data_IF_780807087407
#
_entry.id   IF_780807087407
#
_cell.length_a   1.000
_cell.length_b   1.000
_cell.length_c   1.000
_cell.angle_alpha   90.00
_cell.angle_beta   90.00
_cell.angle_gamma   90.00
#
_symmetry.space_group_name_H-M   'P 1'
#
loop_
_entity.id
_entity.type
_entity.pdbx_description
1 polymer ?
#
# COMPACT_ATOMS: atom_id res chain seq x y z
N UNK A 1 5.54 -3.27 -42.65
CA UNK A 1 5.26 -3.53 -41.18
C UNK A 1 5.34 -2.31 -40.25
N UNK A 2 4.74 -1.47 -40.04
CA UNK A 2 4.65 -0.43 -39.24
C UNK A 2 5.70 -0.46 -38.21
N UNK A 3 6.80 0.24 -37.75
CA UNK A 3 7.35 0.59 -36.58
C UNK A 3 6.51 0.37 -35.38
N UNK A 4 5.45 0.76 -35.06
CA UNK A 4 4.79 1.30 -34.58
C UNK A 4 4.36 0.13 -33.53
N UNK A 5 3.69 -1.08 -34.91
CA UNK A 5 2.98 -2.09 -34.65
C UNK A 5 4.19 -3.30 -34.15
N UNK A 6 5.25 -2.95 -34.38
CA UNK A 6 6.24 -4.14 -33.65
C UNK A 6 6.45 -3.46 -32.04
N UNK A 7 6.67 -2.07 -31.92
CA UNK A 7 6.86 -1.88 -30.47
C UNK A 7 5.52 -2.32 -29.59
N UNK A 8 4.33 -2.30 -30.01
CA UNK A 8 2.69 -2.59 -29.45
C UNK A 8 3.30 -3.89 -29.45
N UNK A 9 3.55 -5.01 -30.08
CA UNK A 9 3.23 -6.08 -29.89
C UNK A 9 4.37 -6.48 -28.93
N UNK A 10 5.66 -6.01 -29.48
CA UNK A 10 6.91 -6.31 -28.19
C UNK A 10 6.53 -5.47 -26.68
N UNK A 11 5.62 -4.84 -26.17
CA UNK A 11 4.96 -4.57 -24.85
C UNK A 11 3.90 -5.51 -24.99
N UNK A 12 3.05 -6.17 -25.71
CA UNK A 12 2.15 -6.81 -25.44
C UNK A 12 2.47 -8.55 -25.45
N UNK A 13 3.88 -9.07 -25.68
CA UNK A 13 4.31 -10.07 -25.30
C UNK A 13 4.61 -10.59 -23.74
N UNK A 14 5.60 -9.22 -23.56
CA UNK A 14 5.84 -9.24 -21.65
C UNK A 14 4.98 -8.35 -21.10
N UNK A 15 3.98 -7.97 -20.72
CA UNK A 15 3.69 -6.62 -20.42
C UNK A 15 4.19 -6.57 -18.80
N UNK A 16 4.55 -4.48 -18.64
CA UNK A 16 5.23 -4.76 -17.28
C UNK A 16 3.72 -4.68 -16.17
N UNK A 17 3.47 -5.36 -15.36
CA UNK A 17 1.83 -5.12 -14.81
C UNK A 17 2.76 -4.19 -13.18
N UNK A 18 1.56 -3.62 -13.24
CA UNK A 18 1.42 -2.08 -12.22
C UNK A 18 -0.56 -2.85 -11.60
N UNK A 19 0.04 -3.90 -10.40
CA UNK A 19 -1.62 -4.26 -9.46
C UNK A 19 -1.76 -3.59 -8.20
N UNK A 20 -3.23 -2.82 -8.62
CA UNK A 20 -3.82 -2.23 -7.37
C UNK A 20 -4.59 -2.96 -7.22
N UNK A 21 -4.36 -3.49 -5.32
CA UNK A 21 -5.10 -4.41 -4.88
C UNK A 21 -6.16 -3.57 -3.92
N UNK A 22 -7.31 -3.75 -4.27
CA UNK A 22 -8.50 -3.42 -3.69
C UNK A 22 -8.87 -3.99 -2.57
N UNK A 23 -9.72 -3.14 -1.25
CA UNK A 23 -10.48 -4.34 -0.52
C UNK A 23 -10.99 -5.72 -0.44
N UNK A 24 -10.80 -6.30 0.13
CA UNK A 24 -11.09 -7.77 -0.22
C UNK A 24 -11.16 -8.29 -1.50
N UNK A 25 -9.62 -7.79 -2.42
CA UNK A 25 -9.14 -8.35 -3.38
C UNK A 25 -8.07 -9.46 -3.23
N UNK A 26 -7.94 -9.97 -1.70
CA UNK A 26 -6.41 -10.96 -1.32
C UNK A 26 -6.55 -11.81 -2.44
N UNK A 27 -7.62 -12.62 -2.63
CA UNK A 27 -7.69 -13.38 -3.33
C UNK A 27 -7.21 -13.57 -4.69
N UNK A 28 -7.89 -12.54 -5.58
CA UNK A 28 -7.47 -12.07 -7.03
C UNK A 28 -5.92 -11.88 -7.04
N UNK A 29 -5.46 -10.97 -6.05
CA UNK A 29 -4.10 -10.36 -6.08
C UNK A 29 -3.34 -11.74 -5.54
N UNK A 30 -3.68 -13.13 -5.05
CA UNK A 30 -2.67 -14.17 -4.72
C UNK A 30 -2.50 -14.72 -6.31
N UNK A 31 -3.78 -14.78 -6.69
CA UNK A 31 -4.37 -15.35 -8.62
C UNK A 31 -3.09 -14.76 -9.77
N UNK A 32 -3.02 -13.46 -9.39
CA UNK A 32 -2.53 -12.56 -10.30
C UNK A 32 -1.08 -12.57 -10.19
N UNK A 33 -0.82 -12.94 -8.67
CA UNK A 33 0.78 -13.07 -8.69
C UNK A 33 1.06 -14.33 -9.15
N UNK A 34 0.15 -15.60 -9.12
CA UNK A 34 0.57 -16.73 -9.52
C UNK A 34 0.55 -16.54 -11.06
N UNK A 35 -0.43 -16.16 -11.57
CA UNK A 35 -0.22 -16.14 -13.03
C UNK A 35 0.87 -15.40 -13.52
N UNK A 36 1.26 -13.92 -13.15
CA UNK A 36 2.29 -13.22 -13.69
C UNK A 36 3.88 -14.02 -13.59
N UNK A 37 4.19 -15.09 -12.47
CA UNK A 37 5.01 -15.84 -12.51
C UNK A 37 4.92 -16.68 -13.23
N UNK A 38 4.16 -17.35 -13.60
CA UNK A 38 3.91 -18.25 -14.27
C UNK A 38 3.89 -18.37 -16.09
N UNK A 39 3.39 -16.96 -16.29
CA UNK A 39 3.83 -16.22 -17.46
C UNK A 39 4.75 -15.60 -17.79
N UNK A 40 5.92 -15.73 -16.92
CA UNK A 40 7.25 -14.33 -16.91
C UNK A 40 6.77 -13.29 -17.31
N UNK A 41 5.24 -12.30 -16.58
CA UNK A 41 5.10 -11.21 -17.17
C UNK A 41 5.73 -10.53 -15.77
N UNK A 42 6.44 -9.51 -16.07
CA UNK A 42 7.00 -8.37 -14.95
C UNK A 42 6.19 -7.70 -14.03
N UNK A 43 6.17 -7.67 -12.55
CA UNK A 43 5.58 -6.72 -11.74
C UNK A 43 6.25 -5.28 -12.38
N UNK A 44 5.48 -3.96 -12.42
CA UNK A 44 6.16 -3.05 -12.33
C UNK A 44 5.63 -2.58 -11.00
N UNK A 45 7.38 -1.87 -10.15
CA UNK A 45 7.27 -0.82 -9.19
C UNK A 45 6.57 0.06 -9.05
N UNK A 46 6.62 1.02 -10.19
CA UNK A 46 5.95 2.25 -10.55
C UNK A 46 4.89 2.24 -11.37
N UNK A 47 4.14 3.29 -11.43
CA UNK A 47 3.75 3.63 -12.97
C UNK A 47 4.34 4.20 -14.08
N UNK A 48 5.40 4.76 -14.10
CA UNK A 48 6.12 4.50 -15.01
C UNK A 48 6.81 3.70 -15.60
N UNK A 49 6.74 2.35 -15.08
CA UNK A 49 7.35 1.54 -15.51
C UNK A 49 6.32 0.22 -16.44
N UNK A 50 4.94 0.79 -15.88
CA UNK A 50 3.87 -0.12 -16.18
C UNK A 50 3.43 0.04 -17.87
N UNK A 51 2.83 -1.17 -18.04
CA UNK A 51 2.56 -0.68 -19.37
C UNK A 51 0.77 -1.53 -19.28
N UNK A 52 0.36 -1.98 -17.98
CA UNK A 52 -0.74 -2.93 -17.71
C UNK A 52 -1.22 -2.70 -16.51
N UNK A 53 -2.76 -1.57 -16.19
CA UNK A 53 -2.67 -1.54 -14.83
C UNK A 53 -3.86 -2.30 -14.64
N UNK A 54 -3.43 -3.32 -13.63
CA UNK A 54 -5.11 -4.56 -13.02
C UNK A 54 -5.10 -4.47 -12.00
N UNK A 55 -6.42 -3.65 -11.98
CA UNK A 55 -7.34 -3.75 -10.76
C UNK A 55 -7.76 -5.11 -10.39
N UNK A 56 -7.58 -5.33 -8.70
CA UNK A 56 -7.98 -6.68 -8.09
C UNK A 56 -8.95 -6.77 -7.07
N UNK A 57 -9.86 -7.72 -6.89
CA UNK A 57 -10.69 -7.31 -5.82
C UNK A 57 -11.89 -6.45 -6.38
N UNK A 58 -13.26 -6.62 -5.56
CA UNK A 58 -14.19 -6.16 -5.92
C UNK A 58 -14.48 -4.50 -6.00
N UNK A 59 -15.33 -3.85 -7.21
CA UNK A 59 -14.95 -2.68 -7.34
C UNK A 59 -15.48 -1.60 -6.24
N UNK A 60 -14.70 -0.57 -5.58
CA UNK A 60 -14.75 0.41 -4.79
C UNK A 60 -14.81 1.75 -5.28
N UNK A 61 -16.57 2.68 -5.13
CA UNK A 61 -16.26 4.01 -5.81
C UNK A 61 -15.41 4.90 -4.65
N UNK A 62 -15.07 4.39 -3.92
CA UNK A 62 -14.49 5.21 -3.55
C UNK A 62 -12.46 5.33 -3.30
N UNK A 63 -12.19 4.11 -4.05
CA UNK A 63 -10.97 4.03 -4.38
C UNK A 63 -10.60 4.74 -6.00
N UNK A 64 -11.69 4.57 -6.75
CA UNK A 64 -11.83 4.99 -8.64
C UNK A 64 -11.11 6.43 -8.32
N UNK A 65 -11.12 7.19 -8.04
CA UNK A 65 -10.08 8.59 -8.13
C UNK A 65 -8.50 7.97 -8.13
N UNK A 66 -8.39 7.77 -7.27
CA UNK A 66 -7.06 7.09 -6.89
C UNK A 66 -6.41 5.85 -8.21
N UNK A 67 -7.39 5.10 -8.92
CA UNK A 67 -6.81 4.30 -9.72
C UNK A 67 -6.97 5.12 -10.91
N UNK A 68 -7.55 6.37 -10.95
CA UNK A 68 -7.40 7.14 -12.36
C UNK A 68 -6.31 7.66 -12.05
N UNK A 69 -5.90 8.51 -10.66
CA UNK A 69 -4.51 8.90 -11.03
C UNK A 69 -3.56 8.31 -11.52
N UNK A 70 -3.35 6.54 -11.07
CA UNK A 70 -2.57 5.55 -11.80
C UNK A 70 -2.65 5.72 -12.91
N UNK A 71 -3.63 5.45 -13.78
CA UNK A 71 -3.91 5.39 -14.74
C UNK A 71 -3.35 6.43 -15.63
N UNK A 72 -3.23 7.53 -15.18
CA UNK A 72 -3.27 8.84 -15.96
C UNK A 72 -1.43 9.05 -15.91
N UNK A 73 -0.80 8.39 -14.66
CA UNK A 73 0.71 8.20 -14.95
C UNK A 73 1.56 7.38 -15.63
N UNK A 74 0.56 5.93 -16.11
CA UNK A 74 1.10 5.04 -16.35
C UNK A 74 1.82 5.66 -18.41
N UNK A 75 2.67 5.56 -18.74
CA UNK A 75 3.07 5.78 -20.25
C UNK A 75 2.10 5.27 -21.12
N UNK A 76 2.40 5.71 -21.98
CA UNK A 76 1.84 4.88 -23.37
C UNK A 76 3.24 4.25 -24.19
N UNK A 77 2.68 2.92 -24.43
CA UNK A 77 1.44 2.15 -24.78
C UNK A 77 0.80 1.54 -23.63
N UNK A 78 -0.49 1.98 -23.14
CA UNK A 78 -0.81 1.37 -21.90
C UNK A 78 -2.43 0.91 -21.97
N UNK A 79 -2.67 -0.33 -21.32
CA UNK A 79 -3.90 -0.95 -20.91
C UNK A 79 -4.37 -0.61 -19.76
N UNK A 80 -5.85 -0.88 -19.09
CA UNK A 80 -6.42 -0.93 -17.91
C UNK A 80 -7.26 -2.06 -17.93
N UNK A 81 -7.11 -3.02 -16.65
CA UNK A 81 -8.47 -4.22 -16.86
C UNK A 81 -8.06 -3.87 -15.19
N UNK A 82 -9.49 -5.02 -15.11
CA UNK A 82 -10.31 -5.43 -13.77
C UNK A 82 -10.59 -6.69 -13.33
N UNK A 83 -10.25 -6.90 -12.08
CA UNK A 83 -10.63 -8.84 -12.20
C UNK A 83 -10.94 -8.91 -10.54
N UNK A 84 -12.53 -8.82 -10.30
CA UNK A 84 -13.28 -8.82 -9.64
C UNK A 84 -13.07 -9.79 -8.25
N UNK A 85 -12.82 -11.09 -8.97
CA UNK A 85 -12.49 -12.21 -7.99
C UNK A 85 -11.12 -13.25 -9.06
N UNK A 86 -10.85 -13.98 -8.06
CA UNK A 86 -9.54 -14.82 -8.75
C UNK A 86 -9.82 -15.50 -9.84
N UNK A 87 -11.12 -15.92 -9.91
CA UNK A 87 -11.18 -16.51 -11.33
C UNK A 87 -11.57 -15.70 -12.76
N UNK A 88 -11.37 -14.38 -12.14
CA UNK A 88 -11.82 -13.28 -13.67
C UNK A 88 -10.17 -13.04 -13.75
N UNK A 89 -9.20 -13.45 -12.91
CA UNK A 89 -7.82 -12.65 -13.26
C UNK A 89 -6.95 -13.21 -14.65
N UNK A 90 -7.25 -14.21 -15.13
CA UNK A 90 -6.71 -15.11 -16.08
C UNK A 90 -7.43 -14.09 -17.57
N UNK A 91 -8.42 -14.37 -17.52
CA UNK A 91 -9.30 -13.23 -18.66
C UNK A 91 -8.94 -11.75 -18.71
N UNK A 92 -8.94 -11.15 -17.55
CA UNK A 92 -8.85 -9.95 -17.55
C UNK A 92 -6.92 -9.67 -17.93
N UNK A 93 -5.95 -10.37 -17.66
CA UNK A 93 -4.76 -10.12 -18.21
C UNK A 93 -4.63 -10.40 -19.32
N UNK A 94 -5.78 -11.56 -19.89
CA UNK A 94 -5.24 -11.83 -21.63
C UNK A 94 -6.23 -10.46 -22.34
N UNK A 95 -7.10 -10.30 -21.55
CA UNK A 95 -7.66 -8.73 -22.16
C UNK A 95 -6.70 -7.86 -22.15
N UNK A 96 -6.28 -7.53 -21.22
CA UNK A 96 -5.09 -6.30 -21.28
C UNK A 96 -3.94 -6.38 -22.15
N UNK A 97 -3.46 -7.55 -22.44
CA UNK A 97 -2.80 -8.47 -23.22
C UNK A 97 -3.05 -7.85 -24.90
N UNK A 98 -4.27 -8.30 -24.64
CA UNK A 98 -5.01 -7.88 -26.39
C UNK A 98 -5.57 -6.07 -26.72
N UNK A 99 -5.75 -5.67 -25.63
CA UNK A 99 -5.81 -3.83 -25.80
C UNK A 99 -4.38 -3.40 -25.80
N UNK A 100 -3.50 -4.25 -25.51
CA UNK A 100 -1.56 -3.02 -25.75
C UNK A 100 -1.27 -3.55 -26.93
N UNK A 101 -1.81 -4.31 -27.42
CA UNK A 101 -1.67 -5.31 -28.81
C UNK A 101 -2.35 -4.25 -30.27
N UNK A 102 -3.15 -3.99 -30.02
CA UNK A 102 -4.40 -3.10 -30.33
C UNK A 102 -3.78 -2.14 -30.77
N UNK A 103 -3.08 -1.68 -32.48
CA UNK A 103 -2.90 -0.15 -32.79
C UNK A 103 -4.11 1.01 -33.10
N UNK A 104 -5.52 0.61 -33.28
CA UNK A 104 -6.53 1.41 -32.87
C UNK A 104 -6.93 2.22 -31.50
N UNK A 105 -7.02 1.09 -30.62
CA UNK A 105 -6.84 1.83 -28.99
C UNK A 105 -5.82 2.03 -28.41
N UNK A 106 -5.14 2.12 -29.03
CA UNK A 106 -3.46 2.52 -28.58
C UNK A 106 -3.64 4.36 -29.12
N UNK A 107 -4.23 4.14 -30.46
CA UNK A 107 -4.25 5.86 -31.22
C UNK A 107 -5.28 6.66 -30.73
N UNK A 108 -6.29 5.92 -30.15
CA UNK A 108 -7.57 6.72 -29.27
C UNK A 108 -7.69 7.01 -28.24
N UNK A 109 -6.65 6.60 -27.11
CA UNK A 109 -6.12 6.94 -26.33
C UNK A 109 -5.24 7.93 -26.24
N UNK A 110 -4.23 8.02 -27.33
CA UNK A 110 -3.38 9.03 -27.50
C UNK A 110 -4.00 10.48 -28.00
N UNK A 111 -5.04 10.58 -28.49
CA UNK A 111 -6.39 11.26 -28.77
C UNK A 111 -7.06 11.89 -27.59
N UNK A 112 -7.39 11.02 -26.62
CA UNK A 112 -8.12 11.40 -25.66
C UNK A 112 -7.09 12.08 -24.41
N UNK A 113 -5.98 11.32 -24.21
CA UNK A 113 -5.29 12.10 -23.50
C UNK A 113 -4.36 13.82 -23.74
N UNK A 114 -4.50 13.76 -25.42
CA UNK A 114 -4.02 15.18 -25.98
C UNK A 114 -5.27 16.13 -25.94
N UNK A 115 -6.69 15.46 -25.55
CA UNK A 115 -7.72 16.43 -25.50
C UNK A 115 -7.80 17.21 -24.38
N UNK A 116 -7.51 15.80 -23.44
CA UNK A 116 -7.73 16.26 -21.44
C UNK A 116 -6.70 17.17 -21.23
N UNK A 117 -5.46 17.50 -21.95
CA UNK A 117 -4.29 18.26 -21.64
C UNK A 117 -4.51 20.33 -22.26
N UNK A 118 -5.26 20.26 -23.05
CA UNK A 118 -6.04 21.40 -23.65
C UNK A 118 -6.77 21.68 -23.41
N UNK A 119 -7.64 21.03 -22.32
CA UNK A 119 -8.83 21.50 -21.46
C UNK A 119 -8.35 22.08 -19.96
N UNK A 120 -7.38 21.38 -19.68
CA UNK A 120 -6.94 21.59 -18.45
C UNK A 120 -5.73 23.38 -18.05
N UNK A 121 -5.29 23.45 -19.50
CA UNK A 121 -4.64 25.01 -19.72
C UNK A 121 -5.46 26.36 -20.02
N UNK A 122 -6.54 26.36 -19.46
CA UNK A 122 -7.61 26.96 -19.82
C UNK A 122 -8.24 27.37 -18.75
N UNK A 123 -7.67 28.09 -17.96
CA UNK A 123 -8.40 29.04 -16.67
C UNK A 123 -8.95 30.34 -17.36
N UNK A 124 -10.16 30.79 -17.12
CA UNK A 124 -11.33 32.18 -17.60
C UNK A 124 -10.32 33.05 -16.65
N UNK A 125 -9.24 33.84 -17.62
CA UNK A 125 -9.27 35.32 -17.07
C UNK A 125 -10.18 36.04 -17.25
N UNK A 126 -11.21 36.38 -16.07
CA UNK A 126 -12.89 37.21 -15.97
C UNK A 126 -11.67 38.85 -17.29
N UNK A 127 -12.31 38.85 -17.95
CA UNK A 127 -12.02 40.37 -18.31
C UNK A 127 -12.85 41.36 -17.62
N UNK A 128 -12.47 42.07 -16.99
CA UNK A 128 -12.77 43.08 -16.36
C UNK A 128 -12.93 44.73 -17.28
N UNK A 129 -13.32 44.62 -18.28
CA UNK A 129 -13.16 46.13 -19.03
C UNK A 129 -13.70 47.36 -18.10
N UNK A 130 -12.39 47.91 -18.20
CA UNK A 130 -12.55 49.52 -17.69
C UNK A 130 -12.85 50.75 -19.08
N UNK A 131 -13.34 51.06 -18.72
CA UNK A 131 -13.39 52.82 -19.99
C UNK A 131 -12.86 53.74 -20.11
N UNK A 132 -12.16 53.85 -21.32
CA UNK A 132 -11.17 55.30 -21.24
C UNK A 132 -11.92 56.32 -21.20
N UNK A 133 -11.17 57.12 -20.27
CA UNK A 133 -11.72 58.54 -20.16
C UNK A 133 -9.91 59.53 -20.30
N UNK A 134 -9.94 60.38 -21.08
CA UNK A 134 -9.20 61.38 -21.54
C UNK A 134 -8.98 62.26 -20.80
N UNK A 135 -7.76 63.01 -20.25
CA UNK A 135 -7.56 63.87 -19.60
C UNK A 135 -6.12 64.38 -19.91
N UNK A 136 -6.18 65.87 -20.67
CA UNK A 136 -4.58 66.08 -20.87
C UNK A 136 -3.92 66.85 -19.53
N UNK A 137 -2.37 67.13 -19.49
CA UNK A 137 -1.83 68.21 -19.09
C UNK A 137 -1.28 68.30 -18.09
N UNK A 138 0.21 68.65 -17.87
CA UNK A 138 1.25 68.83 -16.75
C UNK A 138 2.38 68.90 -16.96
N UNK A 139 3.22 69.63 -17.45
CA UNK A 139 4.68 69.74 -17.04
C UNK A 139 5.39 70.09 -15.83
N UNK A 140 6.64 70.19 -15.65
CA UNK A 140 7.25 70.24 -14.76
C UNK A 140 7.79 69.23 -13.33
N UNK A 141 9.25 69.46 -13.60
CA UNK A 141 10.07 70.20 -13.42
C UNK A 141 11.02 69.47 -11.65
N UNK A 142 12.22 69.48 -11.76
CA UNK A 142 13.50 69.59 -11.22
C UNK A 142 13.28 69.45 -9.81
N UNK A 143 14.53 68.39 -9.27
CA UNK A 143 15.43 68.42 -8.37
C UNK A 143 15.56 68.47 -6.93
N UNK A 144 16.32 67.32 -6.66
CA UNK A 144 17.43 67.04 -5.82
C UNK A 144 17.30 67.15 -4.34
N UNK A 145 18.46 66.59 -3.90
CA UNK A 145 18.85 66.37 -2.45
C UNK A 145 18.03 65.52 -1.21
N UNK A 146 18.86 64.61 -0.68
CA UNK A 146 19.65 64.65 0.13
C UNK A 146 19.26 64.18 1.31
N UNK A 147 20.28 63.45 1.41
CA UNK A 147 20.43 62.79 3.33
C UNK A 147 20.27 62.91 4.32
N UNK A 148 20.14 61.82 4.66
CA UNK A 148 20.05 61.29 6.34
C UNK A 148 18.94 60.90 7.43
N UNK A 149 19.83 59.64 7.78
CA UNK A 149 19.76 59.39 8.96
C UNK A 149 18.07 59.59 9.93
N UNK A 150 17.88 58.15 10.39
CA UNK A 150 17.07 58.07 11.75
C UNK A 150 15.92 56.48 11.72
N UNK A 151 16.62 55.86 12.91
CA UNK A 151 15.89 54.56 13.46
C UNK A 151 14.38 55.03 14.09
N UNK A 152 13.86 53.26 13.80
CA UNK A 152 12.99 52.90 14.89
C UNK A 152 11.95 52.17 14.24
N UNK A 153 11.27 51.20 13.88
CA UNK A 153 10.50 51.01 15.32
C UNK A 153 9.24 50.44 14.63
N UNK A 154 8.62 48.70 14.49
CA UNK A 154 7.50 48.78 14.99
C UNK A 154 6.68 48.11 14.07
N UNK A 155 6.11 47.79 14.23
CA UNK A 155 4.93 46.62 14.46
C UNK A 155 4.28 46.52 12.26
N UNK A 156 4.30 45.20 11.82
CA UNK A 156 3.65 44.98 10.76
C UNK A 156 2.56 44.08 11.12
N UNK A 157 0.79 44.46 10.60
CA UNK A 157 0.42 42.80 10.78
C UNK A 157 0.17 41.62 9.71
N UNK A 158 0.04 40.46 9.68
CA UNK A 158 0.10 39.53 8.96
C UNK A 158 -0.63 39.92 7.88
N UNK A 159 -0.30 39.89 6.51
CA UNK A 159 -0.31 40.50 5.31
C UNK A 159 0.00 39.04 4.92
N UNK A 160 -1.24 37.74 4.36
CA UNK A 160 -0.78 36.53 3.57
C UNK A 160 -1.01 37.55 2.52
N UNK A 161 0.04 37.40 1.46
CA UNK A 161 0.07 36.93 0.14
C UNK A 161 0.43 35.96 -0.44
N UNK A 162 -0.80 35.47 -0.83
CA UNK A 162 -0.40 34.43 -1.78
C UNK A 162 1.10 34.70 -2.97
N UNK A 163 2.16 34.42 -2.70
CA UNK A 163 3.16 34.45 -3.24
C UNK A 163 2.60 33.15 -4.44
N UNK A 164 2.65 33.43 -5.58
CA UNK A 164 2.02 32.36 -6.92
C UNK A 164 3.60 32.09 -7.19
N UNK A 165 4.25 30.30 -6.99
CA UNK A 165 5.53 30.26 -7.35
C UNK A 165 5.42 30.34 -8.78
N UNK A 166 5.97 30.38 -9.61
CA UNK A 166 6.32 29.48 -10.81
C UNK A 166 5.65 28.16 -11.00
N UNK A 167 4.38 27.68 -11.39
CA UNK A 167 4.26 26.74 -11.84
C UNK A 167 3.04 26.23 -10.75
N UNK A 168 2.29 27.65 -9.93
CA UNK A 168 1.16 26.99 -9.44
C UNK A 168 1.06 26.47 -8.32
N UNK A 169 2.25 25.82 -7.52
CA UNK A 169 2.31 24.89 -6.72
C UNK A 169 2.38 25.63 -5.31
N UNK A 170 1.28 25.44 -4.04
CA UNK A 170 1.96 26.43 -2.87
C UNK A 170 2.87 26.23 -2.79
N UNK A 171 3.67 27.30 -1.83
CA UNK A 171 4.94 26.81 -0.84
C UNK A 171 4.79 25.96 0.10
N UNK A 172 5.06 24.81 0.45
CA UNK A 172 5.70 24.30 1.58
C UNK A 172 5.00 25.13 2.88
N UNK A 173 4.72 24.63 3.82
CA UNK A 173 4.65 25.40 4.96
C UNK A 173 5.86 25.06 5.99
N UNK A 174 6.57 25.94 6.33
CA UNK A 174 7.77 25.77 6.88
C UNK A 174 7.58 25.40 8.75
N UNK A 175 8.89 24.58 8.89
CA UNK A 175 8.76 24.14 10.39
C UNK A 175 10.24 24.54 11.01
N UNK A 176 10.52 24.75 12.33
CA UNK A 176 11.57 24.92 13.06
C UNK A 176 12.07 23.47 13.05
N UNK A 177 13.37 23.21 12.69
CA UNK A 177 13.94 21.94 12.91
C UNK A 177 15.28 22.04 14.13
N UNK A 178 15.85 20.67 14.14
CA UNK A 178 16.72 20.90 15.60
C UNK A 178 17.31 21.83 15.77
N UNK A 179 18.33 21.94 14.37
CA UNK A 179 19.57 23.03 14.57
C UNK A 179 18.50 24.46 14.66
N UNK A 180 17.67 24.77 14.61
CA UNK A 180 17.08 25.89 14.98
C UNK A 180 17.12 26.66 13.04
N UNK A 181 17.05 25.84 11.70
CA UNK A 181 16.86 25.99 10.33
C UNK A 181 15.13 26.00 10.41
N UNK A 182 15.02 26.54 9.29
CA UNK A 182 13.36 26.44 8.86
C UNK A 182 13.28 25.08 7.44
N UNK A 183 12.74 23.96 8.09
CA UNK A 183 12.48 23.14 6.68
C UNK A 183 11.35 23.10 6.38
N UNK A 184 11.12 22.97 5.12
CA UNK A 184 9.72 22.47 4.92
C UNK A 184 8.96 21.13 4.93
N UNK A 185 7.71 21.63 5.33
CA UNK A 185 7.20 20.43 5.72
C UNK A 185 6.15 20.09 4.81
N UNK A 186 6.48 18.80 4.24
CA UNK A 186 5.82 18.07 3.28
C UNK A 186 4.57 17.09 3.64
N UNK A 187 3.42 17.19 3.02
CA UNK A 187 2.28 16.15 3.24
C UNK A 187 2.34 14.95 2.37
N UNK A 188 2.39 14.09 2.61
CA UNK A 188 2.73 12.88 2.03
C UNK A 188 1.75 11.69 2.29
N UNK A 189 0.66 11.25 1.31
CA UNK A 189 -0.16 10.62 1.54
C UNK A 189 0.57 8.86 1.48
N UNK A 190 0.49 7.84 2.03
CA UNK A 190 1.37 6.72 1.58
C UNK A 190 -0.07 5.55 1.38
N UNK A 191 0.02 5.13 0.14
CA UNK A 191 -1.24 4.57 -0.42
C UNK A 191 -2.11 5.03 -1.41
N UNK A 192 -3.31 4.78 -1.19
CA UNK A 192 -3.64 3.03 -0.99
C UNK A 192 -2.97 1.79 -1.92
N UNK A 193 -2.15 2.63 -2.60
CA UNK A 193 -1.93 1.40 -4.38
C UNK A 193 -0.20 1.20 -4.55
N UNK A 194 0.16 0.80 -3.21
CA UNK A 194 1.83 1.27 -3.32
C UNK A 194 1.94 -0.79 -3.36
N UNK A 195 2.99 -1.09 -3.98
CA UNK A 195 3.36 -2.49 -3.59
C UNK A 195 4.08 -2.82 -2.61
N UNK A 196 3.43 -3.91 -1.99
CA UNK A 196 3.88 -4.86 -1.25
C UNK A 196 3.20 -4.23 -0.25
N UNK A 197 1.70 -3.59 -0.10
CA UNK A 197 1.63 -2.84 0.84
C UNK A 197 -0.21 -3.02 1.24
N UNK A 198 -0.48 -3.69 2.60
CA UNK A 198 -1.80 -3.66 3.17
C UNK A 198 -3.21 -2.65 2.31
N UNK A 199 -3.86 -4.00 1.98
CA UNK A 199 -5.29 -3.50 0.76
C UNK A 199 -5.70 -2.46 1.30
N UNK A 200 -6.10 -1.04 0.73
CA UNK A 200 -7.05 -0.48 0.88
C UNK A 200 -6.72 0.88 2.73
N UNK A 201 -5.35 0.38 2.94
CA UNK A 201 -4.67 1.61 4.11
C UNK A 201 -3.83 2.66 3.24
N UNK A 202 -4.23 3.66 3.71
CA UNK A 202 -3.71 5.47 2.96
C UNK A 202 -3.54 5.66 4.84
N UNK A 203 -2.00 6.12 5.00
CA UNK A 203 -1.53 7.35 5.65
C UNK A 203 -1.20 8.49 5.76
N UNK A 204 -1.68 9.15 5.90
CA UNK A 204 -1.07 10.81 5.43
C UNK A 204 0.12 10.85 6.91
N UNK A 205 1.20 11.33 5.96
CA UNK A 205 2.45 11.45 6.85
C UNK A 205 2.71 13.19 6.58
N UNK A 206 3.11 13.87 7.84
CA UNK A 206 4.09 15.26 7.62
C UNK A 206 5.32 15.04 7.29
N UNK A 207 5.92 14.80 6.64
CA UNK A 207 7.73 14.72 6.80
C UNK A 207 8.27 16.08 7.28
N UNK A 208 9.33 16.31 7.55
CA UNK A 208 10.67 17.22 7.71
C UNK A 208 11.83 16.44 7.08
N UNK A 209 12.17 16.90 6.18
CA UNK A 209 13.25 16.17 5.34
C UNK A 209 13.04 14.71 4.85
N UNK A 210 13.62 13.70 5.66
CA UNK A 210 12.94 12.17 5.33
C UNK A 210 12.50 11.69 6.69
N UNK A 211 12.03 12.61 7.99
CA UNK A 211 12.18 12.02 8.96
C UNK A 211 10.46 12.55 9.32
N UNK A 212 9.41 11.46 9.53
CA UNK A 212 8.16 11.72 9.68
C UNK A 212 7.70 12.33 11.16
N UNK A 213 7.04 13.71 11.02
CA UNK A 213 6.82 14.48 12.07
C UNK A 213 5.32 13.57 12.65
N UNK A 214 4.34 13.66 12.05
CA UNK A 214 3.63 13.46 12.35
C UNK A 214 2.55 12.13 11.41
N UNK A 215 1.78 10.98 11.79
CA UNK A 215 1.41 10.11 10.96
C UNK A 215 -0.03 10.15 11.83
N UNK A 216 -1.36 10.29 10.75
CA UNK A 216 -2.68 9.88 10.52
C UNK A 216 -3.24 8.68 9.70
N UNK A 217 -3.96 7.96 10.56
CA UNK A 217 -4.68 6.94 9.61
C UNK A 217 -5.77 8.06 8.48
N UNK A 218 -5.95 7.43 7.53
CA UNK A 218 -7.40 7.69 6.99
C UNK A 218 -8.06 6.75 7.66
N UNK A 219 -9.34 7.33 7.66
CA UNK A 219 -10.01 6.44 8.27
C UNK A 219 -10.47 4.83 7.42
N UNK A 220 -9.80 3.77 8.24
CA UNK A 220 -9.71 2.64 7.65
C UNK A 220 -11.33 1.87 8.22
N UNK A 221 -12.04 2.74 7.36
CA UNK A 221 -13.63 1.98 7.59
C UNK A 221 -13.92 0.57 6.99
N UNK A 222 -14.41 0.01 7.79
CA UNK A 222 -14.62 -1.60 6.78
C UNK A 222 -15.42 -0.87 5.80
N UNK A 223 -14.66 -1.74 4.49
CA UNK A 223 -15.62 -1.78 3.36
C UNK A 223 -17.07 -1.32 2.97
N UNK A 224 -18.32 -0.38 3.67
CA UNK A 224 -19.40 -0.65 3.09
C UNK A 224 -19.89 -1.38 2.47
N UNK A 225 -20.99 -2.59 2.20
CA UNK A 225 -21.58 -2.86 1.08
C UNK A 225 -21.27 -3.83 0.43
N UNK A 226 -19.95 -4.84 1.06
CA UNK A 226 -19.69 -6.17 0.34
C UNK A 226 -19.68 -7.28 1.61
N UNK A 227 -20.45 -8.17 1.49
CA UNK A 227 -19.63 -9.44 2.09
C UNK A 227 -18.61 -9.91 1.63
N UNK A 228 -17.65 -9.24 1.71
CA UNK A 228 -16.54 -9.87 1.18
C UNK A 228 -15.81 -10.85 1.97
N UNK A 229 -15.79 -11.80 2.43
CA UNK A 229 -14.73 -12.83 3.60
C UNK A 229 -13.55 -12.39 3.71
N UNK A 230 -12.88 -11.92 4.53
CA UNK A 230 -11.34 -11.65 4.68
C UNK A 230 -10.53 -12.98 4.23
N UNK A 231 -9.60 -13.19 3.57
CA UNK A 231 -9.47 -13.99 2.74
C UNK A 231 -8.77 -15.37 4.46
N UNK A 232 -7.45 -14.58 4.63
CA UNK A 232 -6.82 -15.15 5.41
C UNK A 232 -7.31 -15.52 6.68
N UNK A 233 -8.78 -15.43 7.31
CA UNK A 233 -9.51 -16.03 8.03
C UNK A 233 -10.32 -16.90 8.17
N UNK A 234 -10.50 -17.16 7.01
CA UNK A 234 -12.32 -18.24 6.03
C UNK A 234 -12.02 -19.19 6.97
N UNK A 235 -11.20 -19.93 7.36
CA UNK A 235 -11.08 -21.37 7.80
C UNK A 235 -12.20 -21.29 9.28
N UNK A 236 -11.56 -20.07 10.35
CA UNK A 236 -11.98 -19.61 11.41
C UNK A 236 -13.46 -19.48 11.39
N UNK A 237 -13.97 -18.17 9.99
CA UNK A 237 -15.52 -18.17 10.35
C UNK A 237 -16.16 -19.32 9.66
N UNK A 238 -15.53 -19.78 8.69
CA UNK A 238 -16.77 -21.08 8.45
C UNK A 238 -16.50 -22.15 9.61
N UNK A 239 -16.08 -22.43 10.24
CA UNK A 239 -15.91 -23.40 11.82
C UNK A 239 -16.93 -22.23 12.75
N UNK A 240 -16.84 -21.06 12.76
CA UNK A 240 -17.62 -20.26 13.46
C UNK A 240 -19.13 -19.83 13.46
N UNK A 241 -19.27 -20.55 11.83
CA UNK A 241 -20.49 -20.81 11.25
C UNK A 241 -21.16 -21.84 11.52
N UNK A 242 -20.51 -23.01 12.06
CA UNK A 242 -20.93 -24.41 12.29
C UNK A 242 -19.90 -25.07 11.26
N UNK A 243 -19.67 -24.90 10.29
CA UNK A 243 -18.68 -25.89 9.67
C UNK A 243 -17.74 -26.80 10.16
N UNK A 244 -17.68 -27.91 10.01
CA UNK A 244 -16.56 -29.16 9.99
C UNK A 244 -14.72 -28.52 9.13
N UNK A 245 -14.40 -27.87 10.04
CA UNK A 245 -12.79 -27.38 9.64
C UNK A 245 -12.01 -27.82 10.53
N UNK A 246 -10.81 -28.51 9.43
CA UNK A 246 -9.67 -29.15 10.64
C UNK A 246 -8.66 -28.11 11.12
N UNK A 247 -8.08 -28.16 12.26
CA UNK A 247 -6.54 -27.48 12.60
C UNK A 247 -5.25 -27.57 11.78
N UNK A 248 -5.17 -28.52 10.30
CA UNK A 248 -4.57 -28.58 9.47
C UNK A 248 -4.73 -27.68 8.59
N UNK A 249 -6.24 -27.77 8.45
CA UNK A 249 -6.62 -26.41 7.46
C UNK A 249 -6.53 -24.87 7.66
N UNK A 250 -6.58 -24.47 9.27
CA UNK A 250 -6.48 -23.54 9.95
C UNK A 250 -4.94 -23.29 10.06
N UNK A 251 -3.88 -24.36 9.94
CA UNK A 251 -2.56 -24.52 9.61
C UNK A 251 -1.89 -23.75 8.66
N UNK A 252 -2.51 -24.19 7.85
CA UNK A 252 -2.09 -23.76 6.16
C UNK A 252 -2.49 -23.08 5.84
N UNK A 253 -3.45 -22.53 6.08
CA UNK A 253 -4.01 -20.32 5.96
C UNK A 253 -2.55 -19.86 6.56
N UNK A 254 -2.67 -20.36 7.77
CA UNK A 254 -1.80 -19.13 8.58
C UNK A 254 -0.58 -19.39 8.35
N UNK A 255 -0.16 -20.45 7.90
CA UNK A 255 1.65 -20.65 7.12
C UNK A 255 1.40 -19.73 5.97
N UNK A 256 0.67 -20.03 5.39
CA UNK A 256 0.15 -18.92 3.92
C UNK A 256 0.57 -18.07 3.82
N UNK A 257 -0.42 -17.21 5.51
CA UNK A 257 -0.55 -15.98 5.60
C UNK A 257 0.87 -15.30 6.07
N UNK A 258 1.38 -15.94 7.07
CA UNK A 258 2.93 -15.45 7.17
C UNK A 258 3.69 -15.66 6.05
N UNK A 259 3.96 -16.77 4.92
CA UNK A 259 4.75 -16.25 4.09
C UNK A 259 4.51 -15.41 2.99
N UNK A 260 3.12 -15.36 2.96
CA UNK A 260 2.87 -13.85 2.33
C UNK A 260 3.36 -12.56 3.10
N UNK A 261 3.27 -12.26 4.58
CA UNK A 261 3.52 -11.18 4.70
C UNK A 261 5.70 -11.05 5.07
N UNK A 262 6.25 -12.45 4.98
CA UNK A 262 7.27 -12.38 4.85
C UNK A 262 7.76 -11.98 3.42
N UNK A 263 7.16 -12.34 2.29
CA UNK A 263 7.46 -12.24 1.02
C UNK A 263 7.37 -10.61 0.66
N UNK A 264 6.12 -10.03 1.23
CA UNK A 264 6.08 -8.25 1.23
C UNK A 264 7.33 -7.72 1.85
N UNK A 265 7.67 -7.98 3.33
CA UNK A 265 8.61 -7.67 4.08
C UNK A 265 10.13 -7.77 2.99
N UNK A 266 10.11 -8.90 2.55
CA UNK A 266 11.70 -9.12 1.86
C UNK A 266 11.52 -8.15 0.23
N UNK A 267 10.24 -8.17 -0.15
CA UNK A 267 10.11 -7.15 -0.89
C UNK A 267 10.68 -5.96 -1.06
N UNK A 268 10.16 -5.34 0.14
CA UNK A 268 10.24 -4.01 0.58
C UNK A 268 12.11 -3.73 1.24
N UNK A 269 12.19 -4.50 1.75
CA UNK A 269 13.90 -5.16 2.25
C UNK A 269 14.69 -4.95 0.96
N UNK A 270 14.36 -5.26 0.01
CA UNK A 270 15.09 -5.32 -1.42
C UNK A 270 15.64 -6.20 -1.90
N UNK A 271 15.22 -7.59 -1.35
CA UNK A 271 15.33 -8.62 -1.56
C UNK A 271 14.28 -9.69 -2.17
N UNK A 272 14.53 -9.22 -3.15
CA UNK A 272 13.29 -9.85 -4.19
C UNK A 272 13.32 -11.52 -4.73
N UNK A 273 14.54 -12.11 -4.49
CA UNK A 273 14.76 -13.46 -5.34
C UNK A 273 14.19 -14.01 -3.78
N UNK A 274 14.18 -14.10 -2.43
CA UNK A 274 13.87 -14.49 -1.28
C UNK A 274 12.37 -14.29 -1.62
N UNK A 275 11.55 -12.82 -1.59
CA UNK A 275 10.52 -12.91 -1.72
C UNK A 275 9.08 -13.50 -2.94
N UNK A 276 10.27 -13.65 -3.68
CA UNK A 276 9.69 -14.79 -4.81
C UNK A 276 9.78 -16.67 -4.29
N UNK A 277 10.53 -16.87 -3.39
CA UNK A 277 10.92 -18.15 -3.07
C UNK A 277 9.47 -18.00 -1.77
N UNK A 278 9.00 -16.89 -0.93
CA UNK A 278 8.19 -17.40 -0.25
C UNK A 278 7.18 -17.22 -1.06
N UNK A 279 6.56 -16.25 -1.65
CA UNK A 279 5.67 -16.66 -2.62
C UNK A 279 5.27 -17.82 -3.26
N UNK A 280 6.25 -18.25 -3.47
CA UNK A 280 6.22 -19.59 -4.47
C UNK A 280 5.65 -20.80 -3.14
N UNK A 281 6.29 -21.03 -2.16
CA UNK A 281 5.84 -22.04 -1.26
C UNK A 281 4.21 -21.27 -0.29
N UNK A 282 4.27 -20.37 -0.21
CA UNK A 282 2.64 -19.33 -0.37
C UNK A 282 1.91 -21.04 -1.01
N UNK A 283 2.03 -20.52 -2.28
CA UNK A 283 0.88 -20.58 -3.53
C UNK A 283 0.98 -22.18 -3.50
N UNK A 284 2.03 -22.97 -3.08
CA UNK A 284 2.12 -24.56 -3.09
C UNK A 284 1.43 -25.08 -1.83
N UNK A 285 1.63 -24.40 -0.73
CA UNK A 285 0.74 -24.94 0.50
C UNK A 285 -1.14 -24.38 0.33
N UNK A 286 -0.85 -22.87 -0.68
CA UNK A 286 -2.58 -22.66 -0.42
C UNK A 286 -3.42 -23.82 -1.91
N UNK A 287 -2.67 -24.75 -3.00
CA UNK A 287 -2.92 -25.57 -3.67
C UNK A 287 -3.26 -26.82 -2.71
N UNK A 288 -2.40 -26.79 -1.59
CA UNK A 288 -2.69 -28.13 -1.10
C UNK A 288 -1.57 -29.02 -0.83
N UNK A 289 -0.21 -28.64 -1.23
CA UNK A 289 0.84 -29.28 -1.32
C UNK A 289 1.01 -30.24 0.78
N UNK A 290 1.71 -31.28 0.56
CA UNK A 290 1.91 -31.97 1.73
C UNK A 290 3.39 -31.38 2.29
N UNK A 291 3.01 -31.64 3.64
CA UNK A 291 4.15 -31.14 4.64
C UNK A 291 5.74 -31.04 4.14
N UNK A 292 5.61 -32.90 3.87
CA UNK A 292 6.90 -33.16 3.20
C UNK A 292 7.65 -32.38 2.12
N UNK A 293 6.75 -32.25 1.08
CA UNK A 293 7.00 -31.58 -0.04
C UNK A 293 7.96 -30.09 0.18
N UNK A 294 7.10 -29.37 0.78
CA UNK A 294 7.77 -28.37 1.60
C UNK A 294 8.59 -27.78 2.55
N UNK A 295 8.80 -29.27 3.14
CA UNK A 295 9.69 -28.72 3.81
C UNK A 295 11.46 -28.53 3.84
N UNK A 296 11.70 -28.97 2.84
CA UNK A 296 13.16 -28.65 2.69
C UNK A 296 13.35 -27.64 1.96
N UNK A 297 12.64 -26.93 1.08
CA UNK A 297 12.30 -25.78 0.39
C UNK A 297 11.97 -24.87 1.79
N UNK A 298 11.22 -24.64 2.57
CA UNK A 298 10.71 -24.17 3.56
C UNK A 298 12.40 -23.61 4.64
N UNK A 299 13.26 -24.82 5.06
CA UNK A 299 13.77 -24.62 5.80
C UNK A 299 15.05 -23.77 5.36
N UNK A 300 15.71 -23.95 3.59
CA UNK A 300 15.90 -23.56 3.15
C UNK A 300 16.27 -21.62 3.11
N UNK A 301 15.14 -21.48 2.67
CA UNK A 301 13.87 -20.10 3.10
C UNK A 301 14.54 -19.63 4.45
N UNK A 302 14.15 -20.09 5.38
CA UNK A 302 13.94 -20.11 6.78
C UNK A 302 15.45 -19.71 7.52
N UNK A 303 16.46 -20.75 6.95
CA UNK A 303 17.78 -20.61 7.29
C UNK A 303 18.76 -19.42 6.57
N UNK A 304 18.44 -19.28 5.38
CA UNK A 304 18.79 -17.92 4.53
C UNK A 304 18.40 -16.65 4.95
N UNK A 305 16.86 -16.19 5.42
CA UNK A 305 16.17 -15.11 5.52
C UNK A 305 16.54 -14.96 7.50
N UNK A 306 16.64 -16.30 8.25
CA UNK A 306 16.75 -15.71 9.87
C UNK A 306 18.23 -15.69 10.00
N UNK A 307 19.36 -16.22 9.46
CA UNK A 307 20.58 -15.70 9.56
C UNK A 307 21.01 -14.55 8.82
N UNK A 308 20.14 -14.04 8.06
CA UNK A 308 21.21 -13.27 6.96
C UNK A 308 21.33 -11.82 7.72
N UNK A 309 22.65 -11.69 7.91
CA UNK A 309 23.06 -10.22 8.55
C UNK A 309 22.86 -8.29 8.09
N UNK A 310 22.57 -8.94 6.91
CA UNK A 310 22.44 -7.56 5.80
C UNK A 310 20.97 -7.34 6.00
N UNK A 311 19.81 -8.17 6.14
CA UNK A 311 18.40 -7.95 6.55
C UNK A 311 18.57 -7.41 8.19
N UNK A 312 18.72 -8.48 9.12
CA UNK A 312 19.00 -8.30 10.54
C UNK A 312 19.60 -6.73 10.27
N UNK A 313 20.88 -6.15 10.07
CA UNK A 313 21.04 -4.72 10.32
C UNK A 313 20.07 -4.08 9.94
N UNK A 314 19.71 -3.92 8.57
CA UNK A 314 18.73 -3.03 7.77
C UNK A 314 17.09 -2.86 8.91
N UNK A 315 17.07 -4.12 9.50
CA UNK A 315 15.84 -3.98 10.61
C UNK A 315 15.89 -3.86 11.92
N UNK A 316 17.27 -3.87 12.38
CA UNK A 316 16.88 -3.78 14.07
C UNK A 316 16.98 -2.53 13.91
N UNK A 317 16.38 -2.71 15.45
CA UNK A 317 15.66 -1.17 16.10
C UNK A 317 14.55 -0.62 15.61
N UNK A 318 14.27 -0.82 14.20
CA UNK A 318 13.14 -0.14 13.58
C UNK A 318 11.89 -0.79 14.02
N UNK A 319 11.14 0.16 14.51
CA UNK A 319 9.32 0.16 15.02
C UNK A 319 9.33 -0.66 16.38
N UNK A 320 10.00 -0.84 17.22
CA UNK A 320 9.53 -1.16 18.55
C UNK A 320 8.49 -1.25 19.22
N UNK A 321 8.16 -2.36 19.53
CA UNK A 321 6.99 -2.43 20.13
C UNK A 321 7.28 -3.53 21.43
N UNK A 322 7.30 -3.25 22.57
CA UNK A 322 7.76 -4.13 24.01
C UNK A 322 6.33 -4.83 24.12
N UNK A 323 6.44 -5.90 24.99
CA UNK A 323 5.41 -6.49 25.33
C UNK A 323 4.47 -5.97 26.25
N UNK A 324 4.80 -5.23 26.78
CA UNK A 324 3.65 -4.17 27.56
C UNK A 324 3.18 -3.62 26.82
N UNK A 325 3.55 -2.52 25.84
CA UNK A 325 2.97 -1.54 24.79
C UNK A 325 1.79 -2.75 23.70
N UNK A 326 2.30 -4.14 23.58
CA UNK A 326 1.65 -4.28 22.96
C UNK A 326 0.52 -5.28 23.52
N UNK A 327 0.25 -5.61 25.08
CA UNK A 327 -0.70 -6.13 25.69
C UNK A 327 -1.78 -4.53 25.95
N UNK A 328 -0.93 -3.15 26.53
CA UNK A 328 -2.07 -2.25 26.23
C UNK A 328 -2.75 -1.92 25.39
N UNK A 329 -2.05 -1.81 24.17
CA UNK A 329 -2.63 -1.79 23.06
C UNK A 329 -4.01 -3.12 22.48
N UNK A 330 -3.55 -3.98 23.30
CA UNK A 330 -4.75 -5.08 22.82
C UNK A 330 -4.11 -5.96 21.52
N UNK A 331 -2.97 -5.89 21.13
CA UNK A 331 -2.42 -6.56 20.24
C UNK A 331 -1.74 -7.84 20.45
N UNK A 332 -2.31 -9.06 20.09
CA UNK A 332 -1.81 -10.67 20.15
C UNK A 332 -1.45 -11.26 19.26
N UNK A 333 -1.16 -12.41 18.89
CA UNK A 333 -0.30 -12.78 17.90
C UNK A 333 1.27 -13.10 17.81
N UNK A 334 1.27 -12.81 16.22
CA UNK A 334 3.02 -12.83 16.06
C UNK A 334 3.63 -11.46 16.72
N UNK A 335 2.81 -10.41 16.16
CA UNK A 335 3.30 -9.29 16.37
C UNK A 335 3.56 -8.87 18.21
N UNK A 336 2.97 -9.50 19.24
CA UNK A 336 3.29 -9.64 20.65
C UNK A 336 4.10 -10.57 20.69
N UNK A 337 4.42 -11.46 20.04
CA UNK A 337 5.00 -13.00 20.96
C UNK A 337 6.66 -12.07 20.41
N UNK A 338 6.52 -11.55 19.18
CA UNK A 338 8.34 -11.06 18.88
C UNK A 338 8.72 -10.38 20.13
N UNK A 339 7.47 -9.69 20.54
CA UNK A 339 7.84 -8.23 21.95
C UNK A 339 9.46 -7.36 21.26
N UNK A 340 9.79 -6.78 20.46
CA UNK A 340 10.71 -6.08 19.61
C UNK A 340 10.73 -5.29 18.36
N UNK A 341 11.80 -5.51 17.57
CA UNK A 341 11.69 -4.83 16.19
C UNK A 341 11.12 -5.53 15.24
N UNK A 342 10.97 -4.74 13.91
CA UNK A 342 10.58 -5.46 12.37
C UNK A 342 11.75 -7.04 12.74
N UNK A 343 13.11 -7.18 13.05
CA UNK A 343 13.71 -8.34 12.84
C UNK A 343 13.09 -9.50 13.99
N UNK A 344 12.72 -8.74 14.93
CA UNK A 344 12.07 -10.08 15.57
C UNK A 344 10.75 -10.69 15.28
N UNK A 345 10.32 -9.72 14.64
CA UNK A 345 8.49 -9.93 14.17
C UNK A 345 9.01 -11.12 12.77
N UNK A 346 10.04 -10.88 12.14
CA UNK A 346 10.09 -11.35 10.56
C UNK A 346 10.63 -13.16 11.18
N UNK A 347 11.16 -12.76 12.33
CA UNK A 347 11.94 -14.46 13.03
C UNK A 347 10.65 -14.89 14.05
N UNK A 348 9.97 -14.07 14.11
CA UNK A 348 8.60 -14.77 14.68
C UNK A 348 8.07 -15.26 13.48
N UNK A 349 7.58 -15.05 12.44
CA UNK A 349 6.86 -15.62 11.51
C UNK A 349 7.41 -17.31 10.97
N UNK A 350 8.89 -16.85 10.76
CA UNK A 350 9.52 -17.92 10.48
C UNK A 350 9.39 -19.02 11.23
N UNK A 351 9.31 -19.04 12.68
CA UNK A 351 9.28 -19.76 13.74
C UNK A 351 7.45 -20.83 13.49
N UNK A 352 6.46 -19.53 13.55
CA UNK A 352 4.99 -19.98 13.59
C UNK A 352 4.87 -21.04 12.28
N UNK A 353 5.65 -20.50 10.86
CA UNK A 353 5.21 -21.29 9.48
C UNK A 353 5.84 -22.11 9.39
N UNK A 354 6.59 -22.68 10.60
CA UNK A 354 7.76 -24.05 10.55
C UNK A 354 6.32 -24.93 11.28
N UNK A 355 6.25 -24.43 12.68
CA UNK A 355 5.27 -24.93 13.56
C UNK A 355 3.76 -25.36 13.08
N UNK A 356 3.35 -23.93 12.05
CA UNK A 356 1.91 -24.61 11.40
C UNK A 356 2.35 -25.89 9.79
N UNK A 357 3.72 -25.88 9.09
CA UNK A 357 3.51 -26.62 8.58
C UNK A 357 3.68 -28.02 9.07
N UNK A 358 4.36 -28.07 10.51
CA UNK A 358 4.22 -29.30 11.08
C UNK A 358 2.80 -29.59 11.53
N UNK A 359 1.98 -29.22 11.22
CA UNK A 359 -0.10 -28.75 12.08
C UNK A 359 -0.65 -29.67 10.81
N UNK A 360 -0.08 -29.15 9.28
CA UNK A 360 -0.85 -29.80 8.18
C UNK A 360 -1.76 -31.06 7.86
N UNK A 361 -1.32 -31.99 9.17
CA UNK A 361 -2.23 -33.35 8.84
C UNK A 361 -2.89 -33.35 10.09
N UNK A 362 -3.40 -32.50 10.93
CA UNK A 362 -3.68 -32.35 12.21
C UNK A 362 -5.35 -32.72 11.61
N UNK A 363 -5.95 -33.49 11.64
CA UNK A 363 -7.22 -33.71 11.49
C UNK A 363 -8.61 -33.41 12.57
N UNK A 364 -7.99 -32.90 13.55
CA UNK A 364 -8.97 -31.80 14.63
C UNK A 364 -9.45 -31.06 14.54
N UNK A 365 -10.86 -30.92 15.09
CA UNK A 365 -11.62 -30.05 15.09
C UNK A 365 -11.25 -28.51 15.67
N UNK A 366 -11.46 -27.77 14.22
CA UNK A 366 -10.81 -26.26 14.67
C UNK A 366 -11.65 -25.61 15.75
N UNK A 367 -11.52 -25.07 16.41
CA UNK A 367 -12.37 -24.57 17.75
C UNK A 367 -12.35 -22.75 17.22
N UNK A 368 -13.24 -22.75 16.67
CA UNK A 368 -13.08 -21.17 15.92
C UNK A 368 -12.72 -20.15 17.08
N UNK A 369 -12.78 -18.92 17.56
CA UNK A 369 -11.76 -17.76 17.81
C UNK A 369 -10.94 -18.68 19.58
N UNK A 370 -10.98 -19.62 19.97
CA UNK A 370 -10.19 -20.20 20.72
C UNK A 370 -8.46 -20.30 19.72
N UNK A 371 -8.68 -20.53 18.69
CA UNK A 371 -7.44 -21.19 18.15
C UNK A 371 -7.48 -19.67 17.28
N UNK A 372 -5.50 -19.25 17.29
CA UNK A 372 -4.89 -18.04 16.99
C UNK A 372 -5.49 -17.94 15.57
N UNK A 373 -5.71 -16.53 15.03
CA UNK A 373 -5.75 -16.68 13.39
C UNK A 373 -4.60 -15.92 12.97
N UNK A 374 -4.00 -15.37 11.81
CA UNK A 374 -2.61 -15.08 11.38
C UNK A 374 -2.49 -13.98 11.56
N UNK A 375 -2.90 -12.92 12.31
CA UNK A 375 -2.79 -11.31 13.20
C UNK A 375 -2.97 -11.57 14.36
N UNK A 376 -3.37 -12.48 15.06
CA UNK A 376 -3.67 -12.80 16.45
C UNK A 376 -5.10 -13.59 16.79
N UNK A 377 -4.94 -13.77 18.30
CA UNK A 377 -6.24 -14.12 18.70
C UNK A 377 -7.75 -12.91 18.41
N UNK A 378 -8.80 -13.29 17.96
CA UNK A 378 -9.98 -12.37 17.50
C UNK A 378 -10.75 -12.23 18.91
N UNK A 379 -10.65 -11.16 19.30
CA UNK A 379 -11.40 -10.57 20.62
C UNK A 379 -12.76 -10.42 20.61
N UNK A 380 -13.47 -9.66 21.75
CA UNK A 380 -15.12 -9.43 21.55
C UNK A 380 -14.82 -8.14 21.33
N UNK A 381 -13.89 -7.51 21.27
CA UNK A 381 -13.80 -5.95 21.49
C UNK A 381 -13.15 -5.77 19.52
N UNK A 382 -13.12 -6.57 18.98
CA UNK A 382 -12.53 -6.26 17.54
C UNK A 382 -11.90 -7.89 16.77
N UNK A 383 -11.17 -7.50 15.54
CA UNK A 383 -10.11 -8.40 14.91
C UNK A 383 -8.99 -7.87 15.38
N UNK A 384 -8.32 -9.01 15.13
CA UNK A 384 -6.52 -8.69 15.84
C UNK A 384 -5.90 -6.65 14.48
N UNK A 385 -6.29 -7.29 13.35
CA UNK A 385 -5.95 -6.23 12.93
C UNK A 385 -6.26 -4.61 13.25
N UNK A 386 -7.63 -4.42 13.94
CA UNK A 386 -7.68 -3.57 14.43
C UNK A 386 -6.56 -2.64 15.49
N UNK A 387 -5.97 -3.39 16.05
CA UNK A 387 -4.95 -3.18 17.13
C UNK A 387 -3.65 -3.29 16.95
N UNK A 388 -3.08 -3.82 15.33
CA UNK A 388 -1.89 -3.59 15.13
C UNK A 388 -2.25 -2.38 14.30
N UNK A 389 -3.73 -1.83 13.94
CA UNK A 389 -3.34 -0.14 13.45
C UNK A 389 -3.59 0.19 14.30
N UNK A 390 -3.77 0.50 15.34
CA UNK A 390 -3.54 1.57 16.72
C UNK A 390 -1.82 2.18 17.34
N UNK A 391 -1.33 1.04 16.63
CA UNK A 391 0.28 1.51 16.74
C UNK A 391 0.78 2.22 15.92
N UNK A 392 0.54 2.07 14.86
CA UNK A 392 1.37 2.73 13.67
C UNK A 392 1.54 4.25 13.26
N UNK A 393 0.52 4.96 14.04
CA UNK A 393 0.70 6.51 14.44
C UNK A 393 2.00 6.80 15.11
N UNK A 394 1.86 6.04 16.06
CA UNK A 394 3.25 6.18 17.27
C UNK A 394 5.05 5.58 16.70
N UNK A 395 4.58 4.20 16.10
CA UNK A 395 5.55 3.40 15.79
C UNK A 395 6.62 4.31 13.89
N UNK A 396 5.87 5.34 13.80
CA UNK A 396 5.88 5.72 11.98
C UNK A 396 6.44 7.16 12.56
N UNK A 397 5.71 7.85 13.79
CA UNK A 397 6.28 9.05 14.28
C UNK A 397 7.98 9.58 14.78
N UNK A 398 8.69 10.08 14.42
CA UNK A 398 10.14 10.06 14.35
C UNK A 398 10.65 8.69 13.52
N UNK A 399 10.24 8.03 12.65
CA UNK A 399 10.71 7.36 12.00
C UNK A 399 11.46 7.80 10.20
N UNK A 400 12.04 7.52 9.73
CA UNK A 400 12.63 7.88 8.72
C UNK A 400 11.52 7.48 7.40
N UNK A 401 10.97 7.66 6.40
CA UNK A 401 10.15 6.98 5.61
C UNK A 401 10.29 5.91 4.89
N UNK A 402 12.03 5.25 4.49
CA UNK A 402 12.20 4.29 4.28
C UNK A 402 12.03 3.33 5.70
N UNK A 403 11.94 3.53 6.78
CA UNK A 403 11.54 2.56 7.91
C UNK A 403 10.47 2.92 8.26
N UNK A 404 9.43 3.38 7.54
CA UNK A 404 8.07 3.16 7.76
C UNK A 404 7.25 2.13 7.12
N UNK A 405 7.81 2.13 5.48
CA UNK A 405 7.44 0.78 4.57
C UNK A 405 7.80 -0.34 5.51
N UNK A 406 8.76 -0.76 5.95
CA UNK A 406 8.87 -1.81 6.94
C UNK A 406 8.50 -1.89 8.07
N UNK A 407 7.91 -1.26 8.90
CA UNK A 407 7.31 -1.11 10.11
C UNK A 407 5.70 -1.21 9.72
N UNK A 408 5.35 -0.87 8.83
CA UNK A 408 3.88 -1.18 7.93
C UNK A 408 3.98 -2.80 7.78
N UNK A 409 4.93 -3.07 6.43
CA UNK A 409 5.03 -4.57 6.35
C UNK A 409 5.16 -5.68 7.23
N UNK A 410 5.67 -5.12 8.51
CA UNK A 410 6.42 -6.63 9.34
C UNK A 410 4.93 -6.41 10.53
N UNK A 411 4.18 -5.37 10.53
CA UNK A 411 3.52 -5.31 11.41
C UNK A 411 1.87 -6.19 10.44
N UNK A 412 2.22 -5.63 9.20
CA UNK A 412 1.23 -6.79 8.47
C UNK A 412 -0.68 -6.45 8.43
N UNK A 413 -1.12 -5.28 8.89
CA UNK A 413 -2.91 -5.52 9.36
C UNK A 413 -3.35 -6.02 8.04
N UNK A 414 -4.61 -6.75 8.46
CA UNK A 414 -5.41 -7.37 7.26
C UNK A 414 -6.63 -6.02 7.30
N UNK A 415 -7.11 -4.84 6.44
CA UNK A 415 -7.77 -4.18 6.85
C UNK A 415 -9.10 -5.15 6.22
N UNK A 416 -9.61 -6.26 5.23
CA UNK A 416 -10.36 -6.87 5.49
C UNK A 416 -11.32 -7.66 6.59
N UNK A 417 -10.19 -8.13 7.90
CA UNK A 417 -11.06 -8.20 8.99
C UNK A 417 -11.43 -7.42 9.75
N UNK A 418 -11.62 -6.03 9.40
CA UNK A 418 -12.22 -5.01 9.66
C UNK A 418 -14.00 -4.60 9.43
N UNK A 419 -14.12 -5.82 8.19
CA UNK A 419 -15.32 -5.79 7.87
C UNK A 419 -16.32 -6.59 8.64
N UNK A 420 -15.55 -7.46 9.56
CA UNK A 420 -16.60 -8.80 10.09
C UNK A 420 -16.45 -8.87 11.87
N UNK A 421 -17.61 -8.15 11.86
CA UNK A 421 -18.24 -8.26 13.62
C UNK A 421 -18.08 -10.35 14.04
N UNK A 422 -17.55 -10.51 14.91
CA UNK A 422 -17.41 -11.53 15.57
C UNK A 422 -18.66 -12.11 15.79
N UNK A 423 -19.04 -13.56 15.15
CA UNK A 423 -20.39 -13.51 15.20
C UNK A 423 -20.81 -14.24 16.34
N UNK A 424 -21.81 -13.31 17.59
CA UNK A 424 -21.95 -14.23 18.66
C UNK A 424 -22.32 -15.66 19.04
N UNK A 425 -21.09 -16.09 19.57
CA UNK A 425 -21.32 -18.03 19.61
C UNK A 425 -22.57 -18.04 20.58
N UNK A 426 -23.99 -18.07 20.17
CA UNK A 426 -25.24 -18.95 20.82
C UNK A 426 -24.92 -19.85 21.58
N UNK A 427 -24.55 -19.85 22.77
CA UNK A 427 -24.18 -21.22 23.56
C UNK A 427 -25.75 -21.63 23.90
N UNK A 428 -26.43 -22.69 22.40
CA UNK A 428 -27.46 -23.25 22.92
C UNK A 428 -27.37 -24.17 24.38
N UNK A 429 -28.13 -23.56 24.68
CA UNK A 429 -28.72 -24.33 26.03
C UNK A 429 -28.64 -25.85 25.74
#
# INVERSE_FOLDING_TARGET
MDVISRALRAAAARPHVLMATLPGGTAARLEAERLLRLWDWPPAATPAQADLLLGVGPGRPEMQAALDRLWQDLPLPRARVHAPRARDVEAALEAGRARLGSPSRQREQVRTSTEKGRHGSHSPHGGHGGKTREGEGGRGGHEDHGSDGGEHGGHGGPGAGETETPGGLPMAEQGEDRDGLTLDRLHVPLGPFLNDWPAGLTIRLVLQGDVIQQADLEDARPPTGGKAVPFWVQPWLRAAAGERVSVGEAARRRAAAHLDSLARLLSVAGWPTEAVAARRLRDDLLTGAAGSEVAARLERLARRVGRSRTLAWLTHGIGRVSAEEAREAGVSGPAARAGGDVTDRYRQWLADIRRDVARLDDSSLLRSWAEETPRGHWKADGPPSAALLTLLPRLLTGAELAAARLIVASLDPDLDELAVTRPEVTVGG
#
